data_IF_560815756050
#
_entry.id   IF_560815756050
#
_cell.length_a   1.000
_cell.length_b   1.000
_cell.length_c   1.000
_cell.angle_alpha   90.00
_cell.angle_beta   90.00
_cell.angle_gamma   90.00
#
_symmetry.space_group_name_H-M   'P 1'
#
loop_
_entity.id
_entity.type
_entity.pdbx_description
1 polymer ?
#
# COMPACT_ATOMS: atom_id res chain seq x y z
N UNK A 1 -2.13 0.66 -22.09
CA UNK A 1 -2.24 -0.67 -20.45
C UNK A 1 -3.42 -0.32 -20.73
N UNK A 2 -3.69 -1.33 -20.04
CA UNK A 2 -4.92 -2.07 -19.56
C UNK A 2 -5.07 -1.28 -18.05
N UNK A 3 -6.56 -0.57 -18.01
CA UNK A 3 -6.06 0.16 -16.69
C UNK A 3 -6.28 -0.59 -15.56
N UNK A 4 -5.66 -1.27 -14.95
CA UNK A 4 -6.13 -1.73 -13.73
C UNK A 4 -7.29 -0.88 -12.59
N UNK A 5 -7.69 -1.86 -12.03
CA UNK A 5 -8.71 -1.21 -11.12
C UNK A 5 -8.23 -1.07 -9.43
N UNK A 6 -8.95 -0.20 -8.61
CA UNK A 6 -8.05 0.08 -7.19
C UNK A 6 -7.84 -1.28 -6.76
N UNK A 7 -8.79 -2.45 -6.99
CA UNK A 7 -8.51 -3.55 -6.12
C UNK A 7 -7.17 -4.50 -6.28
N UNK A 8 -7.18 -4.94 -8.18
CA UNK A 8 -5.97 -5.22 -8.87
C UNK A 8 -4.83 -4.11 -8.67
N UNK A 9 -4.20 -3.20 -8.56
CA UNK A 9 -3.50 -2.48 -8.00
C UNK A 9 -3.13 -2.74 -6.64
N UNK A 10 -3.77 -2.53 -5.46
CA UNK A 10 -3.19 -3.12 -4.26
C UNK A 10 -2.53 -4.55 -4.20
N UNK A 11 -3.48 -5.40 -4.81
CA UNK A 11 -3.41 -6.69 -5.00
C UNK A 11 -1.54 -7.06 -5.41
N UNK A 12 -1.36 -5.80 -6.49
CA UNK A 12 -0.51 -6.41 -6.80
C UNK A 12 0.91 -5.64 -6.53
N UNK A 13 0.97 -4.64 -5.75
CA UNK A 13 1.64 -3.85 -4.99
C UNK A 13 1.90 -4.79 -3.26
N UNK A 14 0.80 -5.38 -2.99
CA UNK A 14 1.04 -6.35 -1.99
C UNK A 14 1.71 -7.21 -2.10
N UNK A 15 1.92 -7.56 -3.51
CA UNK A 15 2.59 -9.15 -4.13
C UNK A 15 4.24 -8.70 -4.04
N UNK A 16 4.55 -7.43 -4.47
CA UNK A 16 5.77 -7.01 -4.73
C UNK A 16 7.26 -7.54 -3.86
N UNK A 17 6.44 -7.08 -2.02
CA UNK A 17 7.56 -7.63 -1.20
C UNK A 17 8.20 -9.21 -1.40
N UNK A 18 6.86 -9.88 -1.46
CA UNK A 18 7.08 -11.46 -1.55
C UNK A 18 7.76 -11.96 -2.87
N UNK A 19 7.93 -11.05 -4.02
CA UNK A 19 8.89 -11.34 -4.83
C UNK A 19 10.21 -11.80 -4.90
N UNK A 20 10.71 -11.42 -3.47
CA UNK A 20 12.04 -11.90 -3.22
C UNK A 20 12.54 -12.42 -4.41
N UNK A 21 14.00 -12.30 -4.68
CA UNK A 21 14.57 -12.99 -6.31
C UNK A 21 13.78 -13.13 -7.52
N UNK A 22 12.82 -12.95 -7.90
CA UNK A 22 12.73 -12.49 -8.64
C UNK A 22 13.12 -11.71 -9.48
N UNK A 23 13.16 -11.29 -11.44
CA UNK A 23 14.05 -10.18 -12.12
C UNK A 23 13.61 -8.63 -12.33
N UNK A 24 14.49 -8.25 -12.42
CA UNK A 24 14.97 -6.85 -12.41
C UNK A 24 13.24 -6.17 -12.72
N UNK A 25 13.18 -6.78 -13.74
CA UNK A 25 11.82 -6.45 -14.28
C UNK A 25 10.42 -6.44 -13.33
N UNK A 26 10.42 -6.92 -12.40
CA UNK A 26 9.43 -7.07 -11.46
C UNK A 26 9.74 -5.95 -10.60
N UNK A 27 10.45 -5.60 -10.11
CA UNK A 27 10.93 -4.19 -9.16
C UNK A 27 10.97 -2.98 -9.87
N UNK A 28 10.92 -2.92 -11.75
CA UNK A 28 11.10 -2.02 -12.31
C UNK A 28 9.33 -1.62 -12.59
N UNK A 29 8.70 -2.09 -12.20
CA UNK A 29 7.17 -1.88 -12.17
C UNK A 29 6.53 -1.06 -11.00
N UNK A 30 7.31 -1.56 -9.84
CA UNK A 30 6.96 -0.85 -8.64
C UNK A 30 6.50 0.62 -8.75
N UNK A 31 7.39 1.79 -9.30
CA UNK A 31 7.38 3.22 -9.98
C UNK A 31 5.89 2.91 -10.42
N UNK A 32 5.51 2.46 -11.56
CA UNK A 32 4.22 2.45 -12.15
C UNK A 32 3.35 1.92 -11.10
N UNK A 33 2.90 1.12 -10.19
CA UNK A 33 1.90 0.73 -9.31
C UNK A 33 1.84 1.67 -8.30
N UNK A 34 2.99 2.20 -8.04
CA UNK A 34 3.12 3.58 -6.86
C UNK A 34 2.67 4.81 -7.35
N UNK A 35 2.93 4.89 -8.81
CA UNK A 35 1.90 6.23 -8.96
C UNK A 35 0.48 5.97 -9.52
N UNK A 36 0.43 4.67 -10.21
CA UNK A 36 -1.01 4.56 -10.66
C UNK A 36 -2.14 4.27 -8.89
N UNK A 37 -1.20 3.95 -7.86
CA UNK A 37 -1.98 3.82 -6.52
C UNK A 37 -2.45 5.02 -5.96
N UNK A 38 -1.44 6.29 -6.05
CA UNK A 38 -1.23 7.70 -5.36
C UNK A 38 -2.63 8.39 -6.33
N UNK A 39 -3.18 7.74 -7.13
CA UNK A 39 -4.31 8.55 -8.10
C UNK A 39 -5.95 7.43 -7.84
N UNK A 40 -5.59 6.42 -7.33
CA UNK A 40 -6.94 5.90 -6.86
C UNK A 40 -7.41 5.85 -5.29
N UNK A 41 -6.30 5.96 -4.48
CA UNK A 41 -6.38 5.98 -3.21
C UNK A 41 -7.88 5.97 -2.45
N UNK A 42 -8.10 7.76 -3.33
CA UNK A 42 -9.45 7.78 -2.59
C UNK A 42 -10.87 7.72 -2.86
N UNK A 43 -10.61 6.19 -4.16
CA UNK A 43 -11.56 5.30 -4.57
C UNK A 43 -11.38 4.04 -3.86
N UNK A 44 -10.58 3.70 -3.20
CA UNK A 44 -9.74 2.65 -2.44
C UNK A 44 -11.08 1.92 -1.06
N UNK A 45 -11.36 0.61 -1.04
CA UNK A 45 -11.74 0.74 0.10
C UNK A 45 -10.58 0.25 1.06
N UNK A 46 -11.09 0.28 2.38
CA UNK A 46 -10.18 0.15 3.35
C UNK A 46 -9.21 -0.96 3.54
N UNK A 47 -9.59 -2.04 3.09
CA UNK A 47 -8.74 -3.26 3.13
C UNK A 47 -7.71 -3.52 1.95
N UNK A 48 -8.09 -2.69 0.73
CA UNK A 48 -7.11 -2.26 -0.32
C UNK A 48 -6.01 -1.04 0.26
N UNK A 49 -6.44 -0.27 1.23
CA UNK A 49 -5.93 1.02 1.51
C UNK A 49 -4.32 0.10 2.41
N UNK A 50 -5.01 -0.93 3.27
CA UNK A 50 -4.32 -1.36 4.58
C UNK A 50 -3.11 -2.78 3.66
N UNK A 51 -3.45 -3.22 2.73
CA UNK A 51 -2.93 -3.85 1.69
C UNK A 51 -1.94 -2.85 1.32
N UNK A 52 -2.22 -1.55 0.61
CA UNK A 52 -0.96 -0.77 0.01
C UNK A 52 -0.19 -0.56 1.23
N UNK A 53 -0.86 0.09 2.04
CA UNK A 53 0.13 0.57 3.48
C UNK A 53 1.11 -0.02 4.08
N UNK A 54 0.55 -1.34 4.19
CA UNK A 54 1.41 -2.89 4.68
C UNK A 54 2.68 -3.23 3.27
N UNK A 55 2.48 -2.97 2.31
CA UNK A 55 3.44 -3.34 1.08
C UNK A 55 4.26 -2.11 0.89
N UNK A 56 4.19 -0.37 1.44
CA UNK A 56 4.61 0.15 1.49
C UNK A 56 5.94 0.32 2.42
N UNK A 57 5.38 -0.73 3.51
CA UNK A 57 6.19 -0.78 4.92
C UNK A 57 7.40 -1.70 4.30
N UNK A 58 7.02 -2.94 3.77
CA UNK A 58 7.78 -3.87 3.36
C UNK A 58 8.96 -3.76 2.13
N UNK A 59 8.52 -2.66 1.22
CA UNK A 59 9.08 -1.92 0.23
C UNK A 59 10.24 -0.78 0.69
N UNK A 60 10.56 -0.52 2.10
CA UNK A 60 10.94 0.29 2.94
C UNK A 60 12.22 1.35 2.12
N UNK A 61 13.04 0.45 1.36
CA UNK A 61 13.86 0.44 0.62
C UNK A 61 14.04 0.75 -1.08
N UNK A 62 13.08 0.56 -1.15
CA UNK A 62 12.17 0.19 -3.02
C UNK A 62 11.75 1.51 -3.29
N UNK A 63 12.52 2.82 -3.65
CA UNK A 63 12.03 3.90 -4.71
C UNK A 63 10.99 5.27 -3.48
N UNK A 64 11.32 6.13 -4.25
CA UNK A 64 10.73 7.68 -3.83
C UNK A 64 8.74 7.79 -3.86
N UNK A 65 8.80 6.96 -4.89
CA UNK A 65 6.83 6.46 -5.24
C UNK A 65 6.39 5.90 -4.47
N UNK A 66 6.90 4.63 -3.44
CA UNK A 66 6.32 4.35 -2.56
C UNK A 66 6.22 5.26 -1.05
N UNK A 67 6.95 5.78 -1.06
CA UNK A 67 6.94 7.06 -0.31
C UNK A 67 5.70 8.09 -0.21
N UNK A 68 5.36 8.67 -1.49
CA UNK A 68 4.11 9.02 -2.36
C UNK A 68 3.19 7.82 -1.88
N UNK A 69 3.10 6.87 -1.91
CA UNK A 69 1.58 6.47 -1.91
C UNK A 69 1.44 6.35 -0.12
N UNK A 70 2.71 5.94 0.65
CA UNK A 70 2.14 6.38 2.00
C UNK A 70 1.88 7.32 2.39
N UNK A 71 2.30 8.72 1.78
CA UNK A 71 1.44 10.03 2.33
C UNK A 71 0.31 10.23 1.52
N UNK A 72 -0.18 9.32 0.42
CA UNK A 72 -1.28 9.87 0.00
C UNK A 72 -2.33 8.85 1.02
N UNK A 73 -2.06 7.47 1.21
CA UNK A 73 -2.92 7.36 2.38
C UNK A 73 -3.29 7.57 3.56
N UNK A 74 -2.38 8.08 4.37
CA UNK A 74 -2.13 8.99 4.81
C UNK A 74 -3.28 10.08 5.23
N UNK A 75 -3.55 10.77 4.01
CA UNK A 75 -3.95 11.86 3.88
C UNK A 75 -5.57 11.46 3.63
N UNK A 76 -5.69 10.29 2.91
CA UNK A 76 -7.08 9.83 3.02
C UNK A 76 -7.90 9.31 4.48
N UNK A 77 -6.97 9.24 5.38
CA UNK A 77 -7.47 8.48 6.55
C UNK A 77 -8.29 8.56 7.32
N UNK A 78 -8.60 10.35 7.28
CA UNK A 78 -9.97 11.31 7.83
C UNK A 78 -10.99 10.76 7.50
N UNK A 79 -11.12 10.70 5.92
CA UNK A 79 -11.92 10.44 5.07
C UNK A 79 -12.36 9.19 5.07
N UNK A 80 -11.64 8.16 5.33
CA UNK A 80 -12.13 6.62 5.46
C UNK A 80 -12.46 6.30 6.49
N UNK A 81 -12.33 6.75 7.85
CA UNK A 81 -12.58 6.45 8.93
C UNK A 81 -14.50 6.54 9.21
N UNK A 82 -14.75 7.60 8.28
CA UNK A 82 -16.32 8.31 8.62
C UNK A 82 -17.08 6.82 7.80
N UNK A 83 -16.53 5.78 6.65
CA UNK A 83 -17.35 5.53 5.90
C UNK A 83 -17.15 3.99 6.08
N UNK A 84 -16.45 3.22 6.68
CA UNK A 84 -16.00 1.96 6.58
C UNK A 84 -16.53 1.43 8.27
N UNK A 85 -16.37 0.17 8.02
CA UNK A 85 -16.39 -0.51 9.39
C UNK A 85 -15.72 -0.19 10.38
N UNK A 86 -16.09 -0.35 11.94
CA UNK A 86 -14.98 0.07 12.94
C UNK A 86 -14.13 -1.28 12.69
N UNK A 87 -14.09 -2.57 12.42
CA UNK A 87 -13.36 -4.00 12.15
C UNK A 87 -12.56 -3.64 11.25
N UNK A 88 -12.82 -2.51 9.98
CA UNK A 88 -11.78 -2.54 8.93
C UNK A 88 -11.05 -1.29 9.64
N UNK A 89 -11.11 -0.32 9.79
CA UNK A 89 -10.51 0.67 10.29
C UNK A 89 -9.43 0.22 11.89
N UNK A 90 -10.33 -0.85 12.55
CA UNK A 90 -9.20 -1.81 13.32
C UNK A 90 -7.75 -2.54 12.65
N UNK A 91 -8.29 -3.27 11.60
CA UNK A 91 -7.40 -4.19 10.67
C UNK A 91 -6.62 -3.31 10.33
N UNK A 92 -6.88 -2.08 9.39
CA UNK A 92 -5.78 -1.18 9.19
C UNK A 92 -4.71 -0.59 10.14
N UNK A 93 -5.32 -0.12 11.52
CA UNK A 93 -4.31 0.77 12.63
C UNK A 93 -3.89 -0.91 12.98
N UNK A 94 -4.29 -1.91 13.39
CA UNK A 94 -3.31 -3.15 13.57
C UNK A 94 -2.43 -3.08 12.24
N UNK A 95 -2.56 -3.23 11.22
CA UNK A 95 -1.47 -3.40 10.48
C UNK A 95 -0.33 -2.13 10.42
N UNK A 96 -0.99 -1.14 10.63
CA UNK A 96 0.29 -0.16 11.00
C UNK A 96 0.85 -0.37 11.98
N UNK A 97 0.26 -0.46 13.15
CA UNK A 97 1.06 -0.63 14.27
C UNK A 97 2.12 -1.66 14.19
N UNK A 98 1.73 -3.43 13.82
CA UNK A 98 2.75 -4.02 13.50
C UNK A 98 3.81 -3.60 13.24
N UNK A 99 3.66 -3.16 11.84
CA UNK A 99 4.75 -2.77 10.93
C UNK A 99 5.85 -1.71 11.74
N UNK A 100 5.60 -0.82 12.81
CA UNK A 100 6.47 -0.06 13.83
C UNK A 100 7.57 -1.03 14.39
N UNK A 101 6.54 -1.99 14.95
CA UNK A 101 7.52 -2.93 15.77
C UNK A 101 8.20 -4.02 15.06
N UNK A 102 8.11 -4.41 13.42
CA UNK A 102 8.60 -4.92 12.61
C UNK A 102 10.27 -4.06 12.51
N UNK A 103 10.00 -2.65 12.43
CA UNK A 103 11.22 -1.97 12.37
C UNK A 103 12.28 -1.87 12.86
N UNK A 104 11.82 -1.70 14.56
CA UNK A 104 12.24 -1.48 15.41
C UNK A 104 13.28 -3.07 16.02
N UNK A 105 12.79 -3.75 15.69
CA UNK A 105 13.73 -5.35 16.01
C UNK A 105 15.22 -5.34 14.96
N UNK A 106 15.25 -4.75 14.35
CA UNK A 106 16.76 -4.92 14.13
C UNK A 106 17.93 -3.89 14.45
#
# INVERSE_FOLDING_TARGET
>A
MTRMCPAELSNCLWAMPRLEGLPDAVSAAVPMLAAAIVKTVSSMCPFHLANCFWATAQLHFAAREVLAVRAAIAWCIPNIVHHTSEQEVSNFLWAAAHLFEVQTTV
#
